data_IF_919712821580
#
_entry.id   IF_919712821580
#
_cell.length_a   1.000
_cell.length_b   1.000
_cell.length_c   1.000
_cell.angle_alpha   90.00
_cell.angle_beta   90.00
_cell.angle_gamma   90.00
#
_symmetry.space_group_name_H-M   'P 1'
#
loop_
_entity.id
_entity.type
_entity.pdbx_description
1 polymer ?
#
# COMPACT_ATOMS: atom_id res chain seq x y z
N UNK A 1 -6.93 -31.15 31.55
CA UNK A 1 -7.03 -30.40 31.44
C UNK A 1 -6.09 -29.16 31.29
N UNK A 2 -5.73 -28.48 30.63
CA UNK A 2 -4.77 -28.06 29.89
C UNK A 2 -5.33 -26.64 30.07
N UNK A 3 -5.05 -25.71 30.99
CA UNK A 3 -5.25 -23.96 30.78
C UNK A 3 -4.30 -23.57 30.08
N UNK A 4 -4.14 -23.43 28.69
CA UNK A 4 -3.16 -22.84 28.15
C UNK A 4 -4.34 -21.64 27.31
N UNK A 5 -5.29 -20.64 27.37
CA UNK A 5 -5.88 -20.17 26.70
C UNK A 5 -5.90 -18.49 27.02
N UNK A 6 -6.17 -17.76 28.32
CA UNK A 6 -6.42 -16.41 28.82
C UNK A 6 -5.07 -15.10 28.37
N UNK A 7 -4.01 -15.34 28.66
CA UNK A 7 -3.30 -14.42 28.86
C UNK A 7 -2.31 -14.00 27.33
N UNK A 8 -2.46 -14.57 26.66
CA UNK A 8 -1.83 -14.36 25.13
C UNK A 8 -3.03 -14.01 24.06
N UNK A 9 -4.01 -14.22 24.36
CA UNK A 9 -5.64 -13.62 23.71
C UNK A 9 -5.82 -12.37 24.06
N UNK A 10 -5.57 -11.94 25.39
CA UNK A 10 -5.82 -10.54 25.73
C UNK A 10 -4.53 -9.95 26.05
N UNK A 11 -3.58 -10.00 25.71
CA UNK A 11 -2.31 -9.12 24.77
C UNK A 11 -2.54 -8.88 23.68
N UNK A 12 -3.21 -10.12 22.52
CA UNK A 12 -2.78 -9.84 21.44
C UNK A 12 -4.51 -8.88 21.40
N UNK A 13 -5.89 -8.92 22.01
CA UNK A 13 -6.69 -7.98 21.95
C UNK A 13 -6.17 -6.76 22.36
N UNK A 14 -5.28 -6.69 23.41
CA UNK A 14 -4.58 -5.35 23.61
C UNK A 14 -3.64 -4.16 23.34
N UNK A 15 -2.79 -4.84 22.44
CA UNK A 15 -1.83 -5.27 21.34
C UNK A 15 -2.88 -4.62 20.16
N UNK A 16 -4.15 -5.00 19.53
CA UNK A 16 -5.06 -4.78 18.61
C UNK A 16 -5.43 -3.06 19.32
N UNK A 17 -5.78 -2.82 20.51
CA UNK A 17 -6.85 -1.98 21.39
C UNK A 17 -5.68 -0.59 21.20
N UNK A 18 -4.24 -1.21 21.18
CA UNK A 18 -3.55 0.38 21.71
C UNK A 18 -3.21 0.58 19.97
N UNK A 19 -2.83 -0.27 19.26
CA UNK A 19 -2.80 0.00 17.81
C UNK A 19 -3.93 0.86 17.17
N UNK A 20 -5.13 0.08 17.14
CA UNK A 20 -6.50 1.23 16.80
C UNK A 20 -6.25 2.34 17.36
N UNK A 21 -6.12 2.94 18.59
CA UNK A 21 -5.76 4.46 19.11
C UNK A 21 -4.72 4.86 18.94
N UNK A 22 -3.84 4.55 18.21
CA UNK A 22 -2.83 5.46 17.54
C UNK A 22 -2.61 5.59 16.08
N UNK A 23 -4.16 4.36 15.39
CA UNK A 23 -4.17 4.96 14.05
C UNK A 23 -5.45 5.88 14.07
N UNK A 24 -6.40 5.75 15.10
CA UNK A 24 -7.01 6.86 15.00
C UNK A 24 -6.67 8.05 15.53
N UNK A 25 -5.43 8.42 15.31
CA UNK A 25 -4.39 9.74 15.13
C UNK A 25 -4.07 10.10 14.00
N UNK A 26 -4.88 9.92 12.99
CA UNK A 26 -5.05 9.75 11.36
C UNK A 26 -3.47 10.29 10.50
N UNK A 27 -2.38 9.60 11.42
CA UNK A 27 -0.64 10.37 11.15
C UNK A 27 -0.03 9.57 10.37
N UNK A 28 -0.52 7.80 10.63
CA UNK A 28 -0.08 7.08 10.55
C UNK A 28 -0.24 6.18 9.62
N UNK A 29 0.82 5.09 9.07
CA UNK A 29 -0.09 3.77 7.88
C UNK A 29 0.39 2.58 9.21
N UNK A 30 -0.97 2.21 9.05
CA UNK A 30 -1.28 0.58 10.22
C UNK A 30 -0.52 -0.25 9.11
N UNK A 31 -0.56 -1.44 9.76
CA UNK A 31 0.24 -2.88 9.65
C UNK A 31 -0.13 -3.36 8.32
N UNK A 32 -1.78 -2.94 7.89
CA UNK A 32 -2.51 -3.65 6.62
C UNK A 32 -1.72 -2.49 5.39
N UNK A 33 -1.79 -1.41 5.73
CA UNK A 33 -1.26 -0.18 4.57
C UNK A 33 0.12 -0.72 4.33
N UNK A 34 1.32 -1.18 5.38
CA UNK A 34 1.99 -1.36 5.08
C UNK A 34 2.17 -2.71 4.18
N UNK A 35 2.31 -3.81 4.41
CA UNK A 35 1.58 -4.90 3.63
C UNK A 35 1.40 -4.84 2.53
N UNK A 36 -0.03 -3.98 2.38
CA UNK A 36 -0.34 -3.70 0.68
C UNK A 36 0.59 -2.86 0.39
N UNK A 37 1.62 -2.23 0.39
CA UNK A 37 2.54 -0.88 -0.03
C UNK A 37 4.03 -2.08 -0.38
N UNK A 38 4.22 -3.08 0.41
CA UNK A 38 5.29 -3.44 0.45
C UNK A 38 5.49 -5.01 0.23
N UNK A 39 4.72 -5.52 0.59
CA UNK A 39 4.47 -6.88 0.36
C UNK A 39 3.68 -7.79 -0.89
N UNK A 40 2.71 -6.49 -0.76
CA UNK A 40 1.43 -7.02 -2.12
C UNK A 40 0.67 -8.09 -1.46
N UNK A 41 -0.34 -8.58 -2.30
CA UNK A 41 -1.52 -9.68 -1.83
C UNK A 41 -1.71 -10.27 -2.52
N UNK A 42 -2.55 -12.01 -2.13
CA UNK A 42 -2.95 -12.50 -3.64
C UNK A 42 -4.54 -12.91 -3.01
N UNK A 43 -5.31 -11.96 -2.98
CA UNK A 43 -7.04 -12.63 -2.61
C UNK A 43 -7.88 -11.96 -3.87
N UNK A 44 -9.06 -12.58 -3.19
CA UNK A 44 -10.43 -12.49 -4.33
C UNK A 44 -10.89 -11.17 -4.01
N UNK A 45 -10.80 -10.16 -5.55
CA UNK A 45 -11.56 -9.50 -5.26
C UNK A 45 -13.31 -9.20 -5.08
N UNK A 46 -14.14 -8.36 -4.78
CA UNK A 46 -15.84 -8.25 -5.01
C UNK A 46 -16.31 -8.95 -5.81
N UNK A 47 -15.98 -9.30 -7.19
CA UNK A 47 -16.39 -10.40 -7.78
C UNK A 47 -16.07 -11.78 -7.78
N UNK A 48 -14.94 -12.12 -6.45
CA UNK A 48 -14.55 -13.70 -6.00
C UNK A 48 -13.51 -13.88 -7.08
N UNK A 49 -12.82 -13.12 -7.86
CA UNK A 49 -11.91 -13.41 -8.86
C UNK A 49 -10.21 -12.93 -7.92
N UNK A 50 -9.89 -14.62 -8.15
CA UNK A 50 -8.52 -14.09 -7.23
C UNK A 50 -7.69 -13.24 -8.06
N UNK A 51 -6.86 -11.93 -7.36
CA UNK A 51 -5.88 -11.07 -8.35
C UNK A 51 -4.83 -10.59 -7.27
N UNK A 52 -3.83 -10.26 -8.09
CA UNK A 52 -2.28 -9.33 -6.93
C UNK A 52 -2.86 -8.38 -7.00
N UNK A 53 -2.78 -7.42 -5.95
CA UNK A 53 -2.90 -6.59 -5.22
C UNK A 53 -1.68 -5.66 -4.44
N UNK A 54 -1.49 -4.72 -4.48
CA UNK A 54 -0.66 -4.04 -3.62
C UNK A 54 0.84 -3.77 -4.41
N UNK A 55 1.93 -4.19 -3.54
CA UNK A 55 3.49 -4.15 -4.19
C UNK A 55 3.62 -2.55 -4.26
N UNK A 56 4.03 -2.01 -4.19
CA UNK A 56 4.26 -0.56 -5.05
C UNK A 56 5.93 0.29 -4.39
N UNK A 57 6.75 -0.88 -3.63
CA UNK A 57 8.27 -0.72 -3.48
C UNK A 57 8.84 -1.96 -3.70
N UNK A 58 9.83 -2.29 -4.14
CA UNK A 58 10.50 -3.86 -3.67
C UNK A 58 11.89 -3.34 -2.88
N UNK A 59 11.84 -2.57 -1.84
CA UNK A 59 12.48 -2.08 -1.07
C UNK A 59 12.75 -3.46 -0.11
N UNK A 60 11.47 -4.62 0.17
CA UNK A 60 11.74 -5.86 0.97
C UNK A 60 11.77 -6.84 0.40
N UNK A 61 11.68 -6.64 -1.83
CA UNK A 61 11.15 -7.60 -2.55
C UNK A 61 10.71 -8.68 -1.65
N UNK A 62 9.74 -9.29 -1.78
CA UNK A 62 9.33 -10.94 -1.48
C UNK A 62 9.81 -11.39 -2.40
N UNK A 63 9.89 -12.73 -1.59
CA UNK A 63 10.56 -14.02 -2.54
C UNK A 63 9.03 -14.56 -3.30
N UNK A 64 8.44 -14.57 -3.89
CA UNK A 64 7.36 -14.75 -4.17
C UNK A 64 6.78 -13.41 -5.54
N UNK A 65 8.10 -12.64 -5.44
CA UNK A 65 7.58 -11.45 -6.54
C UNK A 65 8.66 -11.72 -7.66
N UNK A 66 8.41 -11.65 -9.04
CA UNK A 66 8.91 -11.22 -10.08
C UNK A 66 9.06 -9.99 -11.16
N UNK A 67 9.53 -9.10 -10.99
CA UNK A 67 9.52 -8.41 -11.99
C UNK A 67 9.97 -8.97 -13.78
N UNK A 68 8.27 -8.97 -14.27
CA UNK A 68 8.44 -8.93 -15.97
C UNK A 68 9.35 -8.21 -16.42
N UNK A 69 8.98 -6.56 -16.94
CA UNK A 69 9.19 -5.83 -17.54
C UNK A 69 8.88 -4.60 -16.37
N UNK A 70 9.83 -3.46 -17.06
CA UNK A 70 9.63 -2.08 -16.87
C UNK A 70 8.63 -1.54 -18.04
N UNK A 71 7.32 -0.96 -17.87
CA UNK A 71 6.93 -0.50 -19.39
C UNK A 71 6.51 0.94 -19.04
N UNK A 72 6.92 1.95 -18.35
CA UNK A 72 7.51 3.05 -18.63
C UNK A 72 8.74 3.59 -17.51
N UNK A 73 9.47 4.11 -18.33
CA UNK A 73 10.61 4.92 -17.38
C UNK A 73 10.17 6.06 -16.76
N UNK A 74 11.41 5.87 -15.32
CA UNK A 74 11.56 6.98 -14.25
C UNK A 74 10.98 8.09 -14.98
N UNK A 75 10.00 8.36 -14.13
CA UNK A 75 9.69 9.83 -14.15
C UNK A 75 11.18 10.99 -13.98
N UNK A 76 10.39 12.32 -14.34
CA UNK A 76 11.42 13.40 -13.50
C UNK A 76 11.51 12.96 -11.87
N UNK A 77 10.82 12.48 -10.67
CA UNK A 77 10.43 12.12 -9.49
C UNK A 77 11.08 10.40 -9.19
N UNK A 78 11.31 9.79 -10.21
CA UNK A 78 12.03 8.40 -10.13
C UNK A 78 10.95 7.85 -10.04
N UNK A 79 9.50 7.89 -9.99
CA UNK A 79 8.35 7.04 -10.43
C UNK A 79 8.70 6.11 -11.50
N UNK A 80 8.11 4.63 -11.68
CA UNK A 80 7.61 4.07 -13.08
C UNK A 80 7.02 3.10 -12.75
N UNK A 81 6.60 2.58 -13.65
CA UNK A 81 6.00 1.67 -13.67
C UNK A 81 6.16 0.14 -15.04
N UNK A 82 5.62 -0.37 -13.35
CA UNK A 82 6.44 -2.10 -13.93
C UNK A 82 4.85 -2.94 -14.36
N UNK A 83 5.13 -4.08 -14.88
CA UNK A 83 4.50 -5.45 -14.96
C UNK A 83 5.11 -6.23 -14.21
N UNK A 84 4.77 -6.96 -13.62
CA UNK A 84 5.24 -7.78 -12.00
C UNK A 84 4.13 -9.06 -12.27
N UNK A 85 4.71 -10.43 -11.39
CA UNK A 85 3.94 -11.82 -11.52
C UNK A 85 4.63 -11.75 -9.78
N UNK A 86 3.45 -12.36 -9.29
CA UNK A 86 3.14 -13.00 -7.76
C UNK A 86 2.77 -14.24 -7.75
N UNK A 87 3.50 -15.32 -7.35
CA UNK A 87 3.63 -16.11 -7.30
C UNK A 87 2.74 -16.13 -6.03
N UNK A 88 1.45 -17.08 -6.09
CA UNK A 88 0.66 -17.99 -4.53
C UNK A 88 1.31 -18.94 -4.33
N UNK A 89 1.91 -19.01 -3.03
CA UNK A 89 2.83 -20.05 -2.18
C UNK A 89 2.38 -21.17 -1.71
N UNK A 90 0.80 -21.16 -1.85
CA UNK A 90 0.40 -22.48 -1.83
C UNK A 90 -0.06 -23.18 -2.73
N UNK A 91 -0.59 -22.04 -3.93
CA UNK A 91 -1.31 -23.04 -5.34
C UNK A 91 -0.39 -22.83 -6.32
N UNK A 92 0.95 -22.63 -6.34
CA UNK A 92 2.11 -22.60 -7.24
C UNK A 92 1.15 -21.42 -8.39
N UNK A 93 0.04 -20.80 -8.45
CA UNK A 93 -0.46 -20.09 -9.60
C UNK A 93 0.10 -18.92 -9.55
N UNK A 94 0.74 -17.99 -10.57
CA UNK A 94 1.12 -17.18 -11.03
C UNK A 94 0.10 -16.15 -11.21
N UNK A 95 -0.16 -14.69 -10.50
CA UNK A 95 -0.74 -13.58 -10.91
C UNK A 95 0.12 -12.07 -11.25
N UNK A 96 -0.52 -11.97 -12.48
CA UNK A 96 0.11 -10.72 -12.59
C UNK A 96 -0.54 -9.67 -12.96
N UNK A 97 0.29 -8.19 -13.19
CA UNK A 97 -0.28 -6.86 -12.01
C UNK A 97 0.38 -5.84 -13.07
N UNK A 98 0.20 -4.91 -13.19
CA UNK A 98 0.73 -3.43 -13.18
C UNK A 98 0.87 -2.77 -12.23
N UNK A 99 1.73 -2.18 -12.21
CA UNK A 99 1.66 -1.50 -10.22
C UNK A 99 2.61 -0.25 -10.99
N UNK A 100 2.62 1.12 -10.03
CA UNK A 100 3.04 2.38 -10.11
C UNK A 100 4.09 1.91 -9.06
N UNK A 101 5.09 2.56 -8.89
CA UNK A 101 6.21 2.02 -8.15
C UNK A 101 7.20 3.17 -7.72
N UNK A 102 7.14 3.47 -6.27
CA UNK A 102 8.24 4.48 -5.55
C UNK A 102 9.86 4.28 -6.35
N UNK A 103 10.07 5.68 -6.08
CA UNK A 103 12.16 5.24 -6.81
C UNK A 103 12.75 4.50 -6.07
N UNK A 104 13.06 3.61 -6.43
CA UNK A 104 14.13 2.51 -6.39
C UNK A 104 14.76 2.91 -5.38
N UNK A 105 15.51 3.77 -5.22
CA UNK A 105 16.21 4.28 -4.78
C UNK A 105 16.21 4.69 -3.06
N UNK A 106 14.33 4.79 -2.50
CA UNK A 106 14.28 4.78 -1.65
C UNK A 106 13.90 4.21 -0.46
N UNK A 107 14.77 4.41 0.69
CA UNK A 107 14.31 3.57 1.77
C UNK A 107 12.82 3.23 2.27
N UNK A 108 12.43 1.80 2.79
CA UNK A 108 11.12 1.83 3.86
C UNK A 108 10.69 3.14 4.37
N UNK A 109 11.19 3.70 5.30
CA UNK A 109 11.43 4.81 5.87
C UNK A 109 11.19 6.25 5.58
N UNK A 110 12.05 6.14 4.28
CA UNK A 110 12.02 7.60 3.38
C UNK A 110 10.05 7.24 2.98
N UNK A 111 9.84 6.26 2.21
CA UNK A 111 8.35 5.84 1.65
C UNK A 111 7.29 6.14 2.47
N UNK A 112 7.38 6.04 3.96
CA UNK A 112 6.35 5.90 4.95
C UNK A 112 6.39 7.30 5.28
N UNK A 113 7.50 8.06 5.55
CA UNK A 113 7.51 9.39 5.92
C UNK A 113 6.66 10.20 4.65
N UNK A 114 6.82 10.31 3.40
CA UNK A 114 6.71 10.75 2.58
C UNK A 114 5.07 10.38 2.18
N UNK A 115 4.20 9.64 2.45
CA UNK A 115 3.06 9.43 2.43
C UNK A 115 2.57 9.89 3.89
N UNK A 116 2.55 9.92 5.31
CA UNK A 116 2.47 10.01 6.40
C UNK A 116 2.85 11.84 6.20
N UNK A 117 3.36 12.48 5.51
CA UNK A 117 3.61 13.87 5.49
C UNK A 117 2.35 14.42 5.20
N UNK A 118 1.48 13.72 4.11
CA UNK A 118 0.59 14.17 3.23
C UNK A 118 -0.98 13.67 4.13
N UNK A 119 -1.08 12.86 4.90
CA UNK A 119 -2.20 12.72 5.85
C UNK A 119 -2.51 13.61 6.79
N UNK A 120 -4.33 13.70 6.64
CA UNK A 120 -4.95 14.70 7.48
C UNK A 120 -4.47 14.33 9.15
N UNK A 121 -4.66 15.41 9.75
CA UNK A 121 -4.18 15.28 11.25
C UNK A 121 -5.97 14.25 12.27
N UNK A 122 -6.89 14.32 11.06
CA UNK A 122 -8.08 13.97 11.69
C UNK A 122 -8.54 12.81 10.57
N UNK A 123 -8.56 11.90 10.64
CA UNK A 123 -9.18 11.07 9.87
C UNK A 123 -10.70 10.93 10.07
N UNK A 124 -11.65 11.82 9.81
CA UNK A 124 -13.23 11.82 9.74
C UNK A 124 -13.17 11.44 8.40
N UNK A 125 -13.80 10.55 7.69
CA UNK A 125 -14.38 10.68 6.27
C UNK A 125 -15.68 10.31 7.13
N UNK A 126 -16.93 10.66 6.65
CA UNK A 126 -17.96 10.74 7.47
C UNK A 126 -18.01 8.99 7.04
N UNK A 127 -18.45 8.15 8.37
CA UNK A 127 -19.03 6.84 8.12
C UNK A 127 -20.35 6.53 7.69
N UNK A 128 -21.12 7.28 6.23
CA UNK A 128 -22.18 6.73 5.86
C UNK A 128 -22.23 5.73 5.60
N UNK A 129 -22.49 4.78 6.43
CA UNK A 129 -23.35 2.86 5.98
C UNK A 129 -22.52 2.37 4.96
N UNK A 130 -21.38 1.23 5.76
CA UNK A 130 -20.23 -0.10 5.75
C UNK A 130 -19.98 0.40 3.42
N UNK A 131 -18.47 0.51 4.34
CA UNK A 131 -17.22 0.06 3.25
C UNK A 131 -17.19 1.30 2.25
N UNK A 132 -17.11 2.33 2.81
CA UNK A 132 -16.74 3.67 2.02
C UNK A 132 -15.19 3.46 2.00
N UNK A 133 -14.67 3.41 0.71
CA UNK A 133 -13.52 3.98 0.06
C UNK A 133 -13.84 4.49 -0.24
N UNK A 134 -12.85 5.50 0.11
CA UNK A 134 -12.03 7.06 -0.95
C UNK A 134 -10.45 7.14 -0.97
N UNK A 135 -10.22 8.10 -1.58
CA UNK A 135 -8.74 8.04 -2.48
C UNK A 135 -8.43 9.39 -2.40
N UNK A 136 -7.36 9.69 -1.51
CA UNK A 136 -6.69 10.71 -1.42
C UNK A 136 -6.13 11.28 -2.23
N UNK A 137 -6.07 12.35 -3.24
CA UNK A 137 -4.31 12.72 -4.07
C UNK A 137 -4.30 13.91 -3.31
N UNK A 138 -2.81 13.23 -3.30
CA UNK A 138 -1.80 14.77 -2.66
C UNK A 138 -0.65 14.47 -3.06
N UNK A 139 0.28 15.53 -3.14
CA UNK A 139 1.86 16.06 -3.59
C UNK A 139 2.44 15.44 -2.55
N UNK A 140 3.34 14.44 -1.95
CA UNK A 140 4.11 14.65 -1.09
C UNK A 140 5.53 15.72 -0.98
N UNK A 141 5.85 16.10 0.24
CA UNK A 141 6.91 16.87 0.43
C UNK A 141 8.01 17.04 -0.94
N UNK A 142 8.63 15.52 -1.59
CA UNK A 142 9.79 15.60 -2.67
C UNK A 142 9.01 15.86 -3.86
N UNK A 143 7.75 15.97 -4.02
CA UNK A 143 6.74 16.34 -5.04
C UNK A 143 6.04 15.19 -6.19
N UNK A 144 6.23 13.61 -5.47
CA UNK A 144 5.63 12.41 -5.97
C UNK A 144 4.27 12.75 -5.74
N UNK A 145 3.73 12.93 -6.62
CA UNK A 145 1.90 12.66 -6.38
C UNK A 145 1.53 11.39 -6.19
N UNK A 146 0.64 11.48 -4.73
CA UNK A 146 -0.12 10.30 -4.06
C UNK A 146 -1.15 9.85 -4.31
N UNK A 147 -1.59 8.43 -4.63
CA UNK A 147 -2.99 8.30 -4.26
C UNK A 147 -2.95 7.47 -2.89
N UNK A 148 -3.93 7.71 -1.79
CA UNK A 148 -4.00 6.84 -0.87
C UNK A 148 -5.50 6.47 -0.48
N UNK A 149 -5.29 5.29 -0.75
CA UNK A 149 -7.13 4.47 -0.27
C UNK A 149 -7.26 4.39 1.17
N UNK A 150 -8.06 5.34 1.90
CA UNK A 150 -8.72 4.59 3.11
C UNK A 150 -10.17 3.65 2.75
N UNK A 151 -9.89 2.72 3.70
CA UNK A 151 -11.06 2.44 4.32
C UNK A 151 -11.33 2.56 5.94
N UNK A 152 -13.45 2.82 6.11
CA UNK A 152 -13.52 2.82 7.30
C UNK A 152 -12.65 4.20 8.00
N UNK A 153 -11.98 4.78 6.98
CA UNK A 153 -11.21 6.28 7.52
C UNK A 153 -10.28 5.90 8.18
N UNK A 154 -9.19 4.51 7.80
CA UNK A 154 -8.18 4.14 8.06
C UNK A 154 -7.30 3.88 6.78
N UNK A 155 -6.07 4.60 6.32
CA UNK A 155 -5.88 4.11 5.34
C UNK A 155 -5.31 2.63 5.18
N UNK A 156 -5.56 2.45 3.89
CA UNK A 156 -5.52 0.91 3.47
C UNK A 156 -4.36 0.57 2.39
N UNK A 157 -3.83 1.84 1.57
CA UNK A 157 -3.22 1.76 0.03
C UNK A 157 -2.37 2.93 0.08
N UNK A 158 -1.29 3.39 -0.33
CA UNK A 158 -0.69 3.80 -0.75
C UNK A 158 0.08 4.41 -1.92
N UNK A 159 0.07 5.00 -3.00
CA UNK A 159 1.08 4.31 -3.95
C UNK A 159 1.29 5.96 -4.94
N UNK A 160 2.49 5.84 -5.55
CA UNK A 160 2.76 6.97 -6.61
C UNK A 160 2.21 6.86 -7.58
N UNK A 161 1.54 7.82 -8.50
CA UNK A 161 1.15 8.52 -9.47
C UNK A 161 2.59 8.74 -10.54
N UNK A 162 2.37 8.18 -11.71
CA UNK A 162 3.58 7.84 -12.38
C UNK A 162 2.84 9.46 -13.26
N UNK A 163 3.98 10.44 -13.57
CA UNK A 163 3.62 11.76 -15.10
C UNK A 163 4.35 11.24 -15.95
N UNK A 164 3.93 11.34 -17.11
CA UNK A 164 4.52 11.54 -18.75
C UNK A 164 5.28 12.72 -18.72
N UNK A 165 6.45 11.92 -18.90
CA UNK A 165 6.95 13.90 -19.12
C UNK A 165 6.90 13.83 -20.68
N UNK A 166 5.94 14.96 -20.61
CA UNK A 166 6.02 15.83 -21.76
C UNK A 166 6.62 16.81 -22.27
N UNK A 167 8.18 16.48 -21.54
CA UNK A 167 9.26 17.45 -22.14
C UNK A 167 10.18 17.11 -23.88
N UNK A 168 9.37 16.13 -24.25
CA UNK A 168 9.33 15.56 -26.02
C UNK A 168 8.17 15.10 -26.33
N UNK A 169 7.56 15.65 -26.51
CA UNK A 169 6.42 15.75 -27.78
C UNK A 169 6.76 17.16 -27.98
N UNK A 170 7.58 16.96 -29.56
CA UNK A 170 7.48 17.96 -30.71
C UNK A 170 6.50 17.44 -31.89
N UNK A 171 5.68 18.18 -31.81
CA UNK A 171 5.26 18.21 -32.75
C UNK A 171 5.37 19.15 -33.78
#
# INVERSE_FOLDING_TARGET
MANYSSQRVQEYINDDKHQIKSELTGKKLGSTALRHIFQGEIEANTSGIVVAQGLHSLVEQPNNVKIMKTIEKLDKNGVYIVKLAMTDLTTGKIYTKRSTMFPHTWSKQRIIYEIESVLPAITIFPATTSSSYCVLKKTSSNGIPLNIIFQNGLPLSAYPTWKKNRKYDFD
#
